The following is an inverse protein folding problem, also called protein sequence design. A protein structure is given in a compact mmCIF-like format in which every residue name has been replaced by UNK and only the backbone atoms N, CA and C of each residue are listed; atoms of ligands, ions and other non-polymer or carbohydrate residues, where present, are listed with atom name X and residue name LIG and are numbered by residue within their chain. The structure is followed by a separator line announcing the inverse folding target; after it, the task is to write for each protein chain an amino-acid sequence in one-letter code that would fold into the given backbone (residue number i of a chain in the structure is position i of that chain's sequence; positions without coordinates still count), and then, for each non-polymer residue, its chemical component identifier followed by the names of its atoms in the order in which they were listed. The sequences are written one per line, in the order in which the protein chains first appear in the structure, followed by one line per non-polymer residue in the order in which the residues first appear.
data_IF_336884867547
#
_entry.id   IF_336884867547
#
_cell.length_a   1.000
_cell.length_b   1.000
_cell.length_c   1.000
_cell.angle_alpha   90.00
_cell.angle_beta   90.00
_cell.angle_gamma   90.00
#
_symmetry.space_group_name_H-M   'P 1'
#
loop_
_entity.id
_entity.type
_entity.pdbx_description
1 polymer ?
#
# COMPACT_ATOMS: atom_id res chain seq x y z
N UNK A 1 11.34 -2.66 10.05
CA UNK A 1 12.03 -3.80 9.38
C UNK A 1 11.56 -5.03 10.33
N UNK A 2 11.55 -5.84 9.30
CA UNK A 2 12.16 -6.99 9.51
C UNK A 2 13.67 -7.41 10.05
N UNK A 3 14.31 -7.79 11.37
CA UNK A 3 15.28 -8.09 11.54
C UNK A 3 15.97 -9.16 10.93
N UNK A 4 15.38 -9.83 10.17
CA UNK A 4 15.72 -11.21 9.55
C UNK A 4 15.36 -11.08 8.41
N UNK A 5 16.07 -11.63 7.32
CA UNK A 5 15.67 -11.53 5.88
C UNK A 5 15.35 -13.70 5.76
N UNK A 6 13.68 -13.50 5.43
CA UNK A 6 13.30 -14.79 5.09
C UNK A 6 13.81 -15.36 3.78
N UNK A 7 14.09 -16.21 3.86
CA UNK A 7 14.46 -16.97 2.40
C UNK A 7 13.40 -17.57 1.88
N UNK A 8 12.02 -17.34 2.64
CA UNK A 8 11.06 -18.17 1.67
C UNK A 8 10.00 -16.90 1.40
N UNK A 9 9.61 -17.14 0.09
CA UNK A 9 9.07 -16.18 -0.66
C UNK A 9 8.06 -15.55 -0.06
N UNK A 10 7.07 -16.43 0.75
CA UNK A 10 5.71 -16.05 1.61
C UNK A 10 5.44 -15.58 2.59
N UNK A 11 7.01 -15.65 3.45
CA UNK A 11 7.17 -14.60 4.68
C UNK A 11 7.60 -13.06 4.40
N UNK A 12 8.37 -12.85 3.07
CA UNK A 12 8.22 -11.63 2.93
C UNK A 12 7.05 -10.78 2.83
N UNK A 13 7.22 -9.06 2.51
CA UNK A 13 6.00 -8.27 2.84
C UNK A 13 5.57 -7.96 0.99
N UNK A 14 4.41 -8.13 0.74
CA UNK A 14 4.47 -8.28 -0.41
C UNK A 14 3.26 -6.71 -0.61
N UNK A 15 2.90 -6.85 0.24
CA UNK A 15 1.65 -5.48 0.36
C UNK A 15 2.00 -4.39 1.05
N UNK A 16 1.35 -3.30 0.84
CA UNK A 16 1.57 -2.07 1.27
C UNK A 16 1.20 -2.39 3.11
N UNK A 17 0.31 -2.56 2.70
CA UNK A 17 -0.98 -2.96 4.09
C UNK A 17 -0.46 -3.48 5.41
N UNK A 18 0.63 -4.53 4.70
CA UNK A 18 1.54 -5.71 5.63
C UNK A 18 2.85 -4.56 6.38
N UNK A 19 3.30 -4.17 5.49
CA UNK A 19 4.49 -3.02 5.74
C UNK A 19 4.46 -2.28 6.36
N UNK A 20 2.53 -1.48 6.26
CA UNK A 20 2.19 -0.46 7.63
C UNK A 20 2.22 -1.08 8.59
N UNK A 21 1.16 -2.13 8.71
CA UNK A 21 0.64 -2.81 9.96
C UNK A 21 2.38 -3.17 10.58
N UNK A 22 3.36 -3.65 10.24
CA UNK A 22 5.14 -3.84 11.22
C UNK A 22 5.61 -3.13 11.28
N UNK A 23 5.08 -1.69 10.49
CA UNK A 23 6.09 -0.59 10.80
C UNK A 23 5.42 0.50 11.90
N UNK A 24 3.71 0.19 12.06
CA UNK A 24 2.87 1.00 12.78
C UNK A 24 3.19 0.36 14.56
N UNK A 25 3.01 -0.84 14.38
CA UNK A 25 3.81 -2.04 15.64
C UNK A 25 4.51 -2.05 16.31
N UNK A 26 5.40 -0.93 15.43
CA UNK A 26 7.24 -1.09 15.96
C UNK A 26 7.29 0.48 15.68
N UNK A 27 5.99 1.06 16.17
CA UNK A 27 5.96 2.55 16.03
C UNK A 27 6.85 3.52 15.29
N UNK A 28 7.73 2.83 14.28
CA UNK A 28 8.08 3.47 13.19
C UNK A 28 7.03 4.83 12.44
N UNK A 29 5.77 4.36 12.35
CA UNK A 29 5.04 5.12 11.38
C UNK A 29 3.59 5.10 12.47
N UNK A 30 2.85 6.08 11.86
CA UNK A 30 1.25 6.11 12.44
C UNK A 30 0.28 6.63 11.18
N UNK A 31 -0.78 5.74 11.40
CA UNK A 31 -2.07 6.03 10.27
C UNK A 31 -2.69 7.21 10.79
N UNK A 32 -2.45 8.13 10.01
CA UNK A 32 -3.15 9.36 10.06
C UNK A 32 -4.71 9.42 9.53
N UNK A 33 -5.06 7.91 8.04
CA UNK A 33 -5.89 8.32 7.52
C UNK A 33 -7.15 8.84 8.37
N UNK A 34 -7.41 8.20 9.34
CA UNK A 34 -8.87 8.37 10.47
C UNK A 34 -9.15 10.04 10.95
N UNK A 35 -8.07 10.69 11.04
CA UNK A 35 -7.82 11.96 11.39
C UNK A 35 -8.54 12.77 10.13
N UNK A 36 -8.78 12.13 9.06
CA UNK A 36 -9.32 13.08 8.00
C UNK A 36 -10.58 12.26 7.61
N UNK A 37 -11.42 12.93 6.79
CA UNK A 37 -13.17 13.17 6.26
C UNK A 37 -12.41 11.41 5.71
N UNK A 38 -12.81 10.50 5.63
CA UNK A 38 -12.35 9.01 5.10
C UNK A 38 -13.77 8.25 4.42
N UNK A 39 -14.19 7.71 4.06
CA UNK A 39 -14.46 6.15 3.50
C UNK A 39 -13.63 5.09 4.00
N UNK A 40 -15.17 4.29 4.00
CA UNK A 40 -14.40 2.57 3.81
C UNK A 40 -14.06 2.28 2.77
N UNK A 41 -12.66 1.86 2.46
CA UNK A 41 -12.36 0.95 1.41
C UNK A 41 -13.36 -0.54 1.11
N UNK A 42 -14.25 -1.03 0.43
CA UNK A 42 -14.12 -2.09 0.03
C UNK A 42 -13.21 -2.65 -1.40
N UNK A 43 -12.40 -3.31 -0.95
CA UNK A 43 -11.14 -3.85 -1.53
C UNK A 43 -11.20 -5.48 -1.09
N UNK A 44 -10.56 -5.47 -2.06
CA UNK A 44 -10.29 -7.67 -2.09
C UNK A 44 -8.88 -7.68 -2.30
N UNK A 45 -7.70 -8.08 -1.57
CA UNK A 45 -6.51 -8.32 -1.74
C UNK A 45 -6.79 -9.67 -2.67
N UNK A 46 -6.49 -9.37 -3.90
CA UNK A 46 -5.79 -11.07 -4.55
C UNK A 46 -4.95 -11.23 -5.18
N UNK A 47 -4.50 -9.57 -5.91
CA UNK A 47 -3.93 -9.56 -7.15
C UNK A 47 -2.58 -10.56 -7.08
N UNK A 48 -1.82 -11.08 -6.31
CA UNK A 48 -0.89 -11.49 -6.49
C UNK A 48 -1.14 -13.13 -7.16
N UNK A 49 -2.26 -13.95 -6.57
CA UNK A 49 -2.76 -15.21 -6.75
C UNK A 49 -3.09 -15.41 -7.93
N UNK A 50 -4.44 -14.25 -8.13
CA UNK A 50 -4.73 -14.30 -9.48
C UNK A 50 -3.53 -13.81 -10.63
N UNK A 51 -3.14 -13.00 -10.74
CA UNK A 51 -2.09 -12.80 -11.74
C UNK A 51 -0.82 -13.15 -11.67
N UNK A 52 -1.17 -14.48 -10.87
CA UNK A 52 0.39 -14.93 -10.55
C UNK A 52 1.25 -15.35 -11.64
N UNK A 53 1.02 -15.45 -13.24
CA UNK A 53 2.00 -15.37 -14.54
C UNK A 53 2.12 -13.84 -14.67
N UNK A 54 1.88 -12.79 -14.16
CA UNK A 54 2.42 -11.54 -14.40
C UNK A 54 3.82 -11.87 -13.19
N UNK A 55 3.67 -12.36 -12.52
CA UNK A 55 4.90 -12.52 -11.10
C UNK A 55 5.96 -13.12 -11.37
N UNK A 56 6.81 -12.69 -11.95
CA UNK A 56 8.27 -13.63 -12.30
C UNK A 56 8.47 -14.50 -11.29
N UNK A 57 8.87 -14.81 -10.12
CA UNK A 57 8.64 -15.31 -9.11
C UNK A 57 7.90 -16.56 -9.18
N UNK A 58 6.36 -15.99 -9.25
CA UNK A 58 5.34 -16.69 -9.05
C UNK A 58 5.17 -17.71 -10.50
N UNK A 59 5.72 -17.46 -11.33
CA UNK A 59 5.15 -17.97 -12.62
C UNK A 59 6.08 -19.29 -12.55
N UNK A 60 7.31 -19.08 -12.19
CA UNK A 60 8.18 -20.00 -11.72
C UNK A 60 8.21 -20.52 -10.77
N UNK A 61 7.35 -20.53 -9.82
CA UNK A 61 6.99 -21.43 -8.53
C UNK A 61 5.85 -21.09 -8.76
N UNK A 62 4.77 -22.24 -9.49
CA UNK A 62 3.40 -21.94 -9.32
C UNK A 62 2.87 -22.61 -7.83
N UNK A 63 3.24 -23.97 -7.21
CA UNK A 63 3.14 -23.93 -6.37
C UNK A 63 3.00 -23.02 -4.84
N UNK A 64 3.74 -22.17 -5.18
CA UNK A 64 3.65 -20.89 -3.92
C UNK A 64 2.30 -20.26 -3.87
N UNK A 65 1.65 -20.47 -4.90
CA UNK A 65 -0.34 -19.81 -5.26
C UNK A 65 -0.93 -19.51 -4.55
N UNK A 66 -1.22 -20.95 -3.91
CA UNK A 66 -2.21 -21.27 -2.67
C UNK A 66 -1.72 -20.58 -1.58
N UNK A 67 -0.69 -20.79 -1.14
CA UNK A 67 -0.02 -19.87 -0.09
C UNK A 67 -0.06 -18.62 -0.02
N UNK A 68 -0.17 -17.80 -1.43
CA UNK A 68 -0.32 -16.45 -1.39
C UNK A 68 -1.76 -16.28 -1.48
N UNK A 69 -2.59 -17.05 -2.36
CA UNK A 69 -4.11 -16.77 -1.21
C UNK A 69 -4.41 -16.77 -0.34
N UNK A 70 -3.94 -17.60 0.52
CA UNK A 70 -4.24 -17.96 1.57
C UNK A 70 -4.05 -16.55 2.27
N UNK A 71 -2.86 -15.71 2.38
CA UNK A 71 -1.74 -14.69 2.28
C UNK A 71 -2.96 -13.21 2.18
N UNK A 72 -2.95 -13.36 0.51
CA UNK A 72 -4.29 -12.34 0.29
C UNK A 72 -5.96 -12.31 1.10
N UNK A 73 -6.31 -13.55 1.46
CA UNK A 73 -7.46 -13.76 2.21
C UNK A 73 -7.34 -12.97 3.88
N UNK A 74 -6.10 -13.66 4.51
CA UNK A 74 -5.85 -12.56 5.57
C UNK A 74 -6.31 -11.35 5.28
N UNK A 75 -5.28 -10.55 4.59
CA UNK A 75 -5.63 -9.32 4.11
C UNK A 75 -7.28 -8.80 3.57
N UNK A 76 -8.24 -9.00 2.93
CA UNK A 76 -9.17 -8.96 2.22
C UNK A 76 -10.03 -9.10 3.35
N UNK A 77 -9.83 -9.99 5.03
CA UNK A 77 -10.84 -9.41 5.99
C UNK A 77 -10.67 -8.32 6.68
N UNK A 78 -9.38 -7.30 6.31
CA UNK A 78 -9.52 -6.21 7.30
C UNK A 78 -10.37 -5.05 6.76
N UNK A 79 -10.51 -4.07 8.01
CA UNK A 79 -11.22 -3.02 7.20
C UNK A 79 -10.41 -1.93 7.03
N UNK A 80 -10.02 -1.15 6.08
CA UNK A 80 -9.49 0.00 5.21
C UNK A 80 -10.58 1.09 5.30
N UNK A 81 -9.08 2.25 5.30
CA UNK A 81 -10.34 3.52 4.82
C UNK A 81 -9.26 4.03 4.01
N UNK A 82 -9.74 4.88 2.96
CA UNK A 82 -9.06 6.41 2.20
C UNK A 82 -9.64 7.50 2.26
N UNK A 83 -8.89 8.58 2.17
CA UNK A 83 -9.88 9.93 1.94
C UNK A 83 -10.08 10.10 0.80
N UNK A 84 -10.99 10.45 0.02
CA UNK A 84 -11.56 10.01 -1.33
C UNK A 84 -11.02 11.35 -2.17
N UNK A 85 -10.68 11.26 -3.42
CA UNK A 85 -10.04 12.65 -4.62
C UNK A 85 -10.23 13.97 -4.24
N UNK A 86 -11.68 13.60 -4.09
CA UNK A 86 -12.08 15.37 -4.28
C UNK A 86 -12.17 15.95 -3.27
N UNK A 87 -11.59 14.71 -1.74
CA UNK A 87 -11.20 16.01 -0.41
C UNK A 87 -9.83 15.95 -0.26
N UNK A 88 -9.17 15.54 -1.27
CA UNK A 88 -7.30 15.77 -0.81
C UNK A 88 -7.04 17.07 -0.57
N UNK A 89 -7.67 17.92 -2.31
CA UNK A 89 -7.16 19.40 -1.70
C UNK A 89 -7.58 19.78 -0.62
N UNK A 90 -8.52 19.62 0.48
CA UNK A 90 -9.15 20.32 1.63
C UNK A 90 -7.72 20.01 2.75
N UNK A 91 -7.33 19.35 2.74
CA UNK A 91 -6.12 18.34 3.87
C UNK A 91 -4.52 18.89 3.19
N UNK A 92 -4.61 19.21 2.03
CA UNK A 92 -2.93 19.45 1.64
C UNK A 92 -2.38 20.55 2.47
N UNK A 93 -2.69 21.31 3.44
CA UNK A 93 -2.20 21.98 4.10
C UNK A 93 -1.86 21.25 5.96
N UNK A 94 -2.02 20.32 5.87
CA UNK A 94 -2.27 19.60 6.95
C UNK A 94 -1.48 18.48 6.71
N UNK A 95 -1.22 18.17 5.47
CA UNK A 95 0.31 17.37 4.72
C UNK A 95 1.79 17.78 5.26
N UNK A 96 2.20 16.64 5.66
CA UNK A 96 3.87 17.45 6.34
C UNK A 96 5.01 16.09 5.16
N UNK A 97 6.08 17.27 5.59
CA UNK A 97 7.17 16.53 4.55
C UNK A 97 7.48 14.72 5.04
N UNK A 98 8.15 14.11 4.47
CA UNK A 98 7.89 12.43 5.05
C UNK A 98 6.54 11.63 5.17
N UNK A 99 5.03 12.48 5.53
CA UNK A 99 3.99 11.65 4.85
C UNK A 99 4.48 10.78 3.86
N UNK A 100 3.61 9.28 4.39
CA UNK A 100 3.76 8.39 2.85
C UNK A 100 2.30 8.51 2.93
N UNK A 101 2.35 8.52 1.28
CA UNK A 101 0.71 8.36 0.92
C UNK A 101 0.50 7.46 -0.10
N UNK A 102 -0.12 6.68 0.03
CA UNK A 102 -0.74 5.33 -0.81
C UNK A 102 -2.22 5.58 -1.69
N UNK A 103 -1.94 5.24 -3.19
CA UNK A 103 -2.46 5.47 -3.49
C UNK A 103 -3.73 4.18 -3.55
N UNK A 104 -4.87 4.65 -3.24
CA UNK A 104 -6.01 3.43 -3.61
C UNK A 104 -6.58 3.03 -4.76
N UNK A 105 -6.95 1.74 -5.03
CA UNK A 105 -7.29 1.29 -5.93
C UNK A 105 -8.78 0.80 -6.39
N UNK A 106 -9.49 1.24 -6.72
CA UNK A 106 -10.72 0.69 -6.96
C UNK A 106 -11.02 -0.68 -7.57
N UNK A 107 -10.64 -1.02 -8.45
CA UNK A 107 -10.40 -2.11 -8.53
C UNK A 107 -10.10 -3.59 -7.57
N UNK A 108 -10.51 -4.81 -8.02
CA UNK A 108 -10.38 -5.85 -7.20
C UNK A 108 -9.28 -6.52 -7.17
N UNK A 109 -8.21 -6.17 -7.29
CA UNK A 109 -6.53 -5.99 -7.22
C UNK A 109 -5.95 -6.08 -6.13
N UNK A 110 -5.78 -4.87 -5.54
CA UNK A 110 -5.36 -4.96 -4.48
C UNK A 110 -5.37 -3.32 -3.81
N UNK A 111 -4.99 -3.02 -2.49
CA UNK A 111 -5.20 -2.25 -1.67
C UNK A 111 -4.74 -0.67 -2.53
N UNK A 112 -4.07 -0.59 -2.99
CA UNK A 112 -2.69 0.32 -3.06
C UNK A 112 -1.87 0.45 -5.01
N UNK A 113 -1.99 0.98 -5.62
CA UNK A 113 -1.42 1.01 -6.98
C UNK A 113 -0.53 1.35 -6.77
N UNK A 114 0.25 2.80 -5.90
CA UNK A 114 1.49 3.39 -6.22
C UNK A 114 1.60 3.84 -4.62
N UNK A 115 2.93 4.17 -4.18
CA UNK A 115 3.10 4.98 -3.39
C UNK A 115 4.31 5.97 -3.29
N UNK A 116 3.95 7.03 -2.56
CA UNK A 116 5.39 7.93 -2.37
C UNK A 116 5.32 8.84 -1.39
N UNK A 117 6.15 9.56 -1.42
CA UNK A 117 6.44 10.86 -0.25
C UNK A 117 6.11 12.18 0.02
N UNK A 118 5.04 13.03 0.67
CA UNK A 118 5.43 14.10 0.74
C UNK A 118 6.41 14.64 0.53
N UNK A 119 6.68 15.83 -0.61
CA UNK A 119 7.54 17.22 0.05
C UNK A 119 6.74 18.14 -0.03
N UNK A 120 6.89 19.57 0.64
CA UNK A 120 6.67 20.90 0.48
C UNK A 120 7.35 21.69 -0.27
N UNK A 121 6.91 22.36 -1.27
CA UNK A 121 7.98 23.23 -2.02
C UNK A 121 7.87 24.50 -1.05
N UNK A 122 8.53 25.40 -1.97
CA UNK A 122 9.26 26.52 -1.47
C UNK A 122 7.19 27.25 -1.08
N UNK A 123 6.51 27.52 -1.68
CA UNK A 123 4.99 27.89 -1.79
C UNK A 123 4.60 27.09 -0.77
N UNK A 124 4.65 26.24 0.12
CA UNK A 124 3.73 25.16 0.71
C UNK A 124 3.10 24.43 0.49
N UNK A 125 3.03 24.07 -1.06
CA UNK A 125 2.28 23.39 -1.60
C UNK A 125 3.15 21.96 -1.77
N UNK A 126 1.88 21.12 -1.60
CA UNK A 126 2.47 19.41 -0.86
C UNK A 126 2.39 18.54 -2.70
N UNK A 127 3.88 18.10 -2.84
CA UNK A 127 4.46 17.22 -4.20
C UNK A 127 4.57 16.11 -3.64
N UNK A 128 3.77 15.18 -4.59
CA UNK A 128 4.19 13.90 -4.13
C UNK A 128 5.22 12.88 -4.93
N UNK A 129 6.25 12.43 -4.37
CA UNK A 129 7.46 12.37 -4.85
C UNK A 129 7.52 10.52 -4.75
N UNK A 130 7.68 10.14 -5.95
CA UNK A 130 7.67 8.84 -6.44
C UNK A 130 8.38 8.08 -7.27
N UNK A 131 8.84 7.15 -7.24
CA UNK A 131 9.31 6.34 -8.52
C UNK A 131 8.44 5.93 -9.34
N UNK A 132 8.48 5.96 -10.83
CA UNK A 132 7.57 5.81 -11.73
C UNK A 132 8.78 4.72 -12.90
N UNK A 133 8.32 4.22 -13.40
CA UNK A 133 8.92 3.48 -14.85
C UNK A 133 8.40 3.98 -16.35
N UNK A 134 7.05 4.60 -16.20
CA UNK A 134 6.44 5.14 -17.12
C UNK A 134 7.02 6.79 -17.73
N UNK A 135 8.10 7.05 -18.23
CA UNK A 135 8.31 8.26 -18.98
C UNK A 135 7.08 8.45 -19.69
N UNK A 136 6.64 9.10 -20.07
CA UNK A 136 5.93 9.79 -20.81
C UNK A 136 6.52 11.81 -20.60
#
# INVERSE_FOLDING_TARGET
MKTTISERYLDRIHYLVEWYEDNDKRKNIHDLTQKFPTEKMDNRCQEMSQLWKSYRYLKHNPHLRAGMAKHETRLTNKKFYMIPKHKVAGIESQLKNGDIIGIARHDNGSYCSHVGIIIKDSKGRARFMHASTTYK
#
